data_IF_191513588330
#
_entry.id   IF_191513588330
#
_cell.length_a   1.000
_cell.length_b   1.000
_cell.length_c   1.000
_cell.angle_alpha   90.00
_cell.angle_beta   90.00
_cell.angle_gamma   90.00
#
_symmetry.space_group_name_H-M   'P 1'
#
loop_
_entity.id
_entity.type
_entity.pdbx_description
1 polymer ?
#
# COMPACT_ATOMS: atom_id res chain seq x y z
N UNK A 1 20.06 -14.65 -39.25
CA UNK A 1 19.99 -14.52 -37.49
C UNK A 1 18.48 -15.44 -37.26
N UNK A 2 18.78 -16.28 -36.81
CA UNK A 2 17.45 -17.40 -36.64
C UNK A 2 17.14 -17.23 -35.29
N UNK A 3 15.55 -16.58 -35.45
CA UNK A 3 15.20 -16.44 -33.85
C UNK A 3 15.27 -17.84 -33.43
N UNK A 4 16.02 -18.11 -32.28
CA UNK A 4 15.61 -19.55 -31.21
C UNK A 4 14.64 -19.64 -30.57
N UNK A 5 14.12 -20.79 -30.71
CA UNK A 5 12.60 -21.54 -30.38
C UNK A 5 12.61 -20.79 -28.93
N UNK A 6 11.95 -20.33 -28.47
CA UNK A 6 12.00 -19.93 -26.68
C UNK A 6 11.01 -20.80 -26.70
N UNK A 7 11.10 -21.70 -25.43
CA UNK A 7 10.63 -22.29 -24.27
C UNK A 7 9.74 -22.24 -23.83
N UNK A 8 8.23 -22.79 -23.52
CA UNK A 8 7.34 -22.54 -22.84
C UNK A 8 7.18 -21.82 -21.92
N UNK A 9 8.20 -22.04 -21.15
CA UNK A 9 9.00 -21.71 -19.72
C UNK A 9 8.79 -20.30 -19.57
N UNK A 10 9.49 -19.73 -20.40
CA UNK A 10 10.07 -18.40 -20.21
C UNK A 10 8.62 -17.67 -20.52
N UNK A 11 7.89 -17.51 -21.68
CA UNK A 11 6.74 -16.74 -22.00
C UNK A 11 6.01 -16.76 -20.28
N UNK A 12 5.52 -17.77 -19.56
CA UNK A 12 4.80 -18.03 -18.72
C UNK A 12 5.32 -17.08 -16.95
N UNK A 13 6.63 -16.95 -17.22
CA UNK A 13 6.94 -15.81 -16.60
C UNK A 13 7.18 -14.74 -16.98
N UNK A 14 6.87 -13.83 -18.50
CA UNK A 14 6.79 -12.54 -18.20
C UNK A 14 5.80 -12.79 -18.10
N UNK A 15 5.10 -12.96 -18.17
CA UNK A 15 3.30 -12.37 -18.32
C UNK A 15 3.34 -12.95 -16.22
N UNK A 16 3.58 -13.56 -15.93
CA UNK A 16 3.72 -13.20 -14.26
C UNK A 16 4.34 -12.07 -13.70
N UNK A 17 5.03 -11.52 -14.13
CA UNK A 17 5.83 -10.60 -13.99
C UNK A 17 5.15 -9.91 -14.38
N UNK A 18 4.45 -9.30 -15.42
CA UNK A 18 3.63 -8.38 -15.76
C UNK A 18 2.43 -8.13 -15.19
N UNK A 19 1.63 -9.38 -14.84
CA UNK A 19 0.62 -9.48 -13.57
C UNK A 19 0.85 -8.91 -12.58
N UNK A 20 1.94 -8.85 -11.62
CA UNK A 20 2.46 -8.64 -10.89
C UNK A 20 2.40 -6.92 -10.85
N UNK A 21 2.66 -6.24 -11.48
CA UNK A 21 3.02 -5.24 -11.61
C UNK A 21 1.70 -4.28 -11.93
N UNK A 22 0.99 -4.89 -12.83
CA UNK A 22 0.05 -4.39 -13.30
C UNK A 22 -0.72 -4.17 -11.86
N UNK A 23 -1.14 -5.46 -11.07
CA UNK A 23 -1.62 -5.22 -9.73
C UNK A 23 -1.03 -4.06 -8.96
N UNK A 24 0.64 -4.05 -8.68
CA UNK A 24 0.31 -3.26 -7.76
C UNK A 24 0.53 -1.60 -8.16
N UNK A 25 0.44 -1.34 -9.72
CA UNK A 25 0.20 -0.14 -10.19
C UNK A 25 -1.01 0.46 -9.81
N UNK A 26 -2.41 -0.55 -10.68
CA UNK A 26 -3.73 -0.61 -9.57
C UNK A 26 -3.84 0.00 -8.77
N UNK A 27 -3.05 -1.05 -7.64
CA UNK A 27 -3.32 -0.66 -6.19
C UNK A 27 -2.93 0.81 -5.67
N UNK A 28 -1.86 1.19 -6.10
CA UNK A 28 -1.27 2.52 -5.77
C UNK A 28 -2.47 3.36 -6.62
N UNK A 29 -2.62 3.70 -7.89
CA UNK A 29 -3.51 4.17 -8.04
C UNK A 29 -4.63 4.23 -7.63
N UNK A 30 -5.65 3.61 -7.70
CA UNK A 30 -7.18 3.45 -6.62
C UNK A 30 -6.80 4.06 -5.34
N UNK A 31 -5.24 3.86 -4.51
CA UNK A 31 -5.22 4.23 -3.34
C UNK A 31 -4.90 5.64 -3.10
N UNK A 32 -4.52 5.97 -4.17
CA UNK A 32 -4.07 7.53 -4.55
C UNK A 32 -5.68 8.77 -4.88
N UNK A 33 -6.44 7.51 -5.28
CA UNK A 33 -7.55 8.04 -5.92
C UNK A 33 -8.51 8.66 -4.79
N UNK A 34 -8.74 7.45 -4.35
CA UNK A 34 -9.45 7.57 -2.94
C UNK A 34 -8.65 8.90 -1.59
N UNK A 35 -7.57 8.07 -1.68
CA UNK A 35 -7.22 10.18 -0.89
C UNK A 35 -7.65 11.01 -1.36
N UNK A 36 -7.11 11.48 -2.13
CA UNK A 36 -7.34 12.44 -3.01
C UNK A 36 -8.39 12.36 -3.19
N UNK A 37 -9.53 11.91 -3.46
CA UNK A 37 -11.04 12.31 -3.88
C UNK A 37 -11.25 12.85 -1.81
N UNK A 38 -11.05 11.91 -1.17
CA UNK A 38 -11.32 12.76 0.24
C UNK A 38 -10.49 13.92 1.01
N UNK A 39 -9.57 14.14 0.51
CA UNK A 39 -8.72 15.44 0.66
C UNK A 39 -9.73 16.50 0.02
N UNK A 40 -9.62 16.25 -0.76
CA UNK A 40 -10.11 17.76 -1.73
C UNK A 40 -11.83 17.91 -1.06
N UNK A 41 -12.46 16.79 -0.61
CA UNK A 41 -13.73 16.85 -0.11
C UNK A 41 -13.74 17.27 1.19
N UNK A 42 -12.78 17.23 1.91
CA UNK A 42 -12.78 18.13 3.13
C UNK A 42 -11.85 18.91 2.92
N UNK A 43 -10.99 19.66 1.84
CA UNK A 43 -11.16 21.06 1.94
C UNK A 43 -11.74 22.01 1.37
N UNK A 44 -12.94 21.07 0.35
CA UNK A 44 -13.87 22.25 -0.34
C UNK A 44 -15.14 21.96 0.81
N UNK A 45 -15.16 21.62 2.05
CA UNK A 45 -15.94 21.70 3.25
C UNK A 45 -15.75 22.56 4.31
N UNK A 46 -14.35 22.72 4.59
CA UNK A 46 -13.57 23.06 5.91
C UNK A 46 -12.41 24.03 5.37
N UNK A 47 -12.39 24.84 4.56
CA UNK A 47 -12.14 25.66 3.88
C UNK A 47 -10.63 26.62 4.73
N UNK A 48 -11.12 26.40 5.78
CA UNK A 48 -10.53 27.88 7.27
C UNK A 48 -9.84 26.72 8.32
N UNK A 49 -9.95 24.92 8.26
CA UNK A 49 -9.63 24.18 9.64
C UNK A 49 -8.07 24.26 9.59
N UNK A 50 -6.95 24.89 8.26
CA UNK A 50 -6.05 24.78 7.74
C UNK A 50 -5.55 25.66 8.98
N UNK A 51 -5.85 26.40 9.93
CA UNK A 51 -5.09 27.63 10.56
C UNK A 51 -4.87 26.48 12.36
N UNK A 52 -5.82 25.66 12.20
CA UNK A 52 -5.16 24.66 13.83
C UNK A 52 -3.96 23.90 13.40
N UNK A 53 -3.15 23.76 12.62
CA UNK A 53 -1.54 23.26 12.30
C UNK A 53 -0.86 24.10 12.93
N UNK A 54 -1.18 25.03 14.39
CA UNK A 54 -0.01 25.29 15.09
C UNK A 54 -0.20 24.41 16.45
N UNK A 55 -0.92 23.64 16.74
CA UNK A 55 -0.85 22.51 18.22
C UNK A 55 -1.10 21.23 17.21
N UNK A 56 0.16 20.66 17.12
CA UNK A 56 -0.22 18.96 16.84
C UNK A 56 -0.36 18.32 18.23
N UNK A 57 -1.09 18.13 18.36
CA UNK A 57 -2.05 16.86 19.01
C UNK A 57 -1.69 15.25 18.79
N UNK A 58 -0.92 14.43 18.87
CA UNK A 58 -0.85 13.01 18.91
C UNK A 58 -2.19 12.33 19.48
N UNK A 59 -2.74 12.19 17.95
CA UNK A 59 -4.02 11.73 18.20
C UNK A 59 -4.04 10.00 17.85
N UNK A 60 -4.22 9.04 18.72
CA UNK A 60 -3.83 7.48 18.11
C UNK A 60 -4.51 7.18 16.99
N UNK A 61 -4.52 6.86 15.87
CA UNK A 61 -5.40 6.53 14.52
C UNK A 61 -6.10 5.88 14.87
N UNK A 62 -6.66 5.25 15.52
CA UNK A 62 -7.35 4.34 15.55
C UNK A 62 -8.58 4.98 16.74
N UNK A 63 -8.35 6.05 17.46
CA UNK A 63 -8.97 6.86 17.85
C UNK A 63 -9.84 7.77 16.87
N UNK A 64 -8.71 8.36 16.45
CA UNK A 64 -8.93 9.48 14.99
C UNK A 64 -10.50 8.57 14.27
N UNK A 65 -10.32 7.45 13.92
CA UNK A 65 -10.97 6.40 12.96
C UNK A 65 -12.23 6.70 13.90
N UNK A 66 -12.52 6.35 14.99
CA UNK A 66 -13.63 6.09 16.25
C UNK A 66 -14.30 7.67 15.96
N UNK A 67 -13.59 8.74 16.08
CA UNK A 67 -13.66 10.27 16.23
C UNK A 67 -14.48 10.14 14.60
N UNK A 68 -14.29 9.88 13.68
CA UNK A 68 -14.68 10.12 12.44
C UNK A 68 -15.81 9.44 12.53
N UNK A 69 -16.17 7.70 12.85
CA UNK A 69 -17.04 7.13 12.62
C UNK A 69 -18.24 8.11 13.63
N UNK A 70 -17.63 8.61 14.92
CA UNK A 70 -18.83 9.49 15.65
C UNK A 70 -19.63 10.38 15.10
N UNK A 71 -18.37 11.20 14.46
CA UNK A 71 -18.70 12.78 13.46
C UNK A 71 -19.15 12.21 12.50
N UNK A 72 -19.57 11.11 11.73
CA UNK A 72 -19.74 10.58 10.42
C UNK A 72 -19.01 11.73 8.95
N UNK A 73 -18.17 11.48 9.59
CA UNK A 73 -16.94 12.51 8.44
C UNK A 73 -16.69 11.92 7.51
N UNK A 74 -17.69 11.60 6.29
CA UNK A 74 -17.27 10.25 5.17
C UNK A 74 -16.28 11.16 4.48
N UNK A 75 -15.69 12.39 4.49
CA UNK A 75 -14.80 12.81 3.59
C UNK A 75 -12.62 12.53 4.53
N UNK A 76 -12.98 12.30 5.56
CA UNK A 76 -12.01 11.83 6.61
C UNK A 76 -11.76 10.48 6.93
N UNK A 77 -13.10 9.83 6.50
CA UNK A 77 -12.87 7.98 6.37
C UNK A 77 -12.48 7.77 5.14
N UNK A 78 -12.80 8.33 4.13
CA UNK A 78 -12.28 8.06 2.70
C UNK A 78 -10.56 8.60 2.39
N UNK A 79 -10.44 9.39 3.03
CA UNK A 79 -9.62 9.85 2.97
C UNK A 79 -8.63 8.78 3.64
N UNK A 80 -8.22 8.57 5.27
CA UNK A 80 -7.69 7.79 5.58
C UNK A 80 -7.88 5.84 5.25
N UNK A 81 -8.47 5.32 4.70
CA UNK A 81 -8.83 4.60 3.86
C UNK A 81 -7.89 3.94 3.21
N UNK A 82 -7.98 5.67 2.29
CA UNK A 82 -6.87 5.52 0.80
C UNK A 82 -5.39 5.50 1.09
N UNK A 83 -5.39 6.03 2.24
CA UNK A 83 -4.08 6.29 3.04
C UNK A 83 -3.57 4.42 3.38
N UNK A 84 -4.35 3.85 4.37
CA UNK A 84 -4.22 2.89 5.04
C UNK A 84 -3.69 1.61 3.68
N UNK A 85 -4.55 1.87 2.29
CA UNK A 85 -4.55 1.05 1.47
C UNK A 85 -2.80 1.40 0.69
N UNK A 86 -2.63 2.67 0.68
CA UNK A 86 -1.43 3.30 0.49
C UNK A 86 0.38 2.87 0.82
N UNK A 87 -0.14 3.05 2.34
CA UNK A 87 0.76 2.16 3.11
C UNK A 87 0.82 1.04 3.14
N UNK A 88 -0.16 0.19 2.94
CA UNK A 88 -0.28 -1.57 3.01
C UNK A 88 0.47 -2.04 1.82
N UNK A 89 0.44 -0.98 0.41
CA UNK A 89 0.75 -1.55 -0.88
C UNK A 89 2.40 -1.86 -0.67
N UNK A 90 3.56 -1.26 -0.28
CA UNK A 90 5.06 -2.14 0.21
C UNK A 90 4.86 -3.48 0.71
N UNK A 91 3.71 -3.72 1.51
CA UNK A 91 3.88 -4.94 2.32
C UNK A 91 3.21 -6.35 0.83
N UNK A 92 2.35 -5.57 0.47
CA UNK A 92 1.56 -6.69 -0.69
C UNK A 92 2.66 -6.51 -2.01
N UNK A 93 3.71 -5.85 -2.20
CA UNK A 93 4.81 -5.90 -3.31
C UNK A 93 5.95 -6.50 -2.48
N UNK A 94 6.53 -6.79 -1.42
CA UNK A 94 7.33 -7.68 -0.73
C UNK A 94 6.33 -9.21 -1.20
N UNK A 95 5.64 -9.14 -0.51
CA UNK A 95 4.49 -10.61 -0.53
C UNK A 95 4.79 -10.96 -1.99
N UNK A 96 4.15 -10.49 -2.92
CA UNK A 96 3.97 -10.72 -4.40
C UNK A 96 5.77 -11.13 -5.04
N UNK A 97 6.66 -10.54 -4.52
CA UNK A 97 8.17 -11.01 -4.78
C UNK A 97 8.46 -11.83 -3.91
N UNK A 98 8.10 -12.37 -2.64
CA UNK A 98 8.29 -13.54 -2.06
C UNK A 98 8.24 -14.61 -2.67
N UNK A 99 6.73 -14.87 -2.82
CA UNK A 99 5.38 -16.12 -3.95
C UNK A 99 6.36 -15.95 -5.00
N UNK A 100 6.85 -14.86 -5.87
CA UNK A 100 7.81 -15.38 -7.38
C UNK A 100 8.97 -16.31 -7.00
N UNK A 101 9.14 -15.78 -6.03
CA UNK A 101 10.83 -16.62 -5.77
C UNK A 101 10.82 -17.91 -4.62
N UNK A 102 9.54 -17.71 -4.46
CA UNK A 102 9.60 -19.41 -3.96
C UNK A 102 9.13 -20.07 -5.26
N UNK A 103 8.25 -20.17 -6.14
CA UNK A 103 8.03 -20.72 -7.11
C UNK A 103 8.51 -20.77 -7.79
N UNK A 104 9.82 -20.05 -8.27
CA UNK A 104 10.61 -19.73 -8.60
C UNK A 104 12.23 -20.90 -8.19
N UNK A 105 11.63 -21.42 -7.14
CA UNK A 105 12.67 -22.21 -6.36
C UNK A 105 13.93 -22.18 -5.99
N UNK A 106 14.13 -20.49 -5.97
CA UNK A 106 15.40 -19.72 -5.38
C UNK A 106 15.32 -19.32 -3.68
N UNK A 107 15.64 -20.87 -2.99
CA UNK A 107 15.24 -20.12 -1.60
C UNK A 107 16.26 -19.05 -1.25
N UNK A 108 17.16 -18.67 -1.38
CA UNK A 108 18.62 -17.46 -1.43
C UNK A 108 17.61 -16.27 -1.38
N UNK A 109 16.89 -15.78 -2.98
CA UNK A 109 16.09 -14.76 -2.60
C UNK A 109 14.56 -14.81 -1.84
N UNK A 110 13.81 -15.79 -2.07
CA UNK A 110 12.89 -15.94 -1.17
C UNK A 110 13.13 -15.81 0.23
N UNK A 111 14.42 -16.13 0.87
CA UNK A 111 14.66 -15.72 2.17
C UNK A 111 14.97 -14.49 2.59
N UNK A 112 15.71 -13.35 1.97
CA UNK A 112 15.73 -12.23 1.76
C UNK A 112 14.55 -11.39 1.57
N UNK A 113 13.37 -11.66 0.85
CA UNK A 113 12.49 -11.52 0.58
C UNK A 113 11.53 -11.50 1.78
N UNK A 114 11.18 -12.73 2.90
CA UNK A 114 11.08 -13.01 3.51
C UNK A 114 11.24 -12.27 4.72
N UNK A 115 12.86 -12.13 5.12
CA UNK A 115 13.18 -10.84 6.30
C UNK A 115 12.81 -9.54 5.59
N UNK A 116 12.57 -9.35 4.33
CA UNK A 116 12.65 -7.63 4.38
C UNK A 116 10.93 -7.88 4.78
N UNK A 117 9.83 -8.66 4.66
CA UNK A 117 8.27 -8.67 4.56
C UNK A 117 8.45 -8.59 6.55
N UNK A 118 9.70 -9.59 7.20
CA UNK A 118 8.89 -9.59 8.15
C UNK A 118 9.71 -8.02 9.28
N UNK A 119 10.61 -7.45 8.46
CA UNK A 119 11.18 -6.23 8.74
C UNK A 119 10.45 -4.78 8.70
N UNK A 120 9.60 -5.28 7.39
CA UNK A 120 8.19 -4.15 7.31
C UNK A 120 7.41 -4.53 8.21
N UNK A 121 6.40 -5.70 8.49
CA UNK A 121 5.53 -6.06 9.06
C UNK A 121 5.82 -5.64 10.38
N UNK A 122 7.59 -5.86 11.45
CA UNK A 122 7.85 -5.30 12.55
C UNK A 122 7.86 -3.73 12.58
N UNK A 123 8.21 -3.18 11.55
CA UNK A 123 8.47 -1.83 11.81
C UNK A 123 6.85 -0.89 11.90
N UNK A 124 6.07 -1.78 11.42
CA UNK A 124 4.62 -1.11 10.96
C UNK A 124 3.80 -1.51 12.32
N UNK A 125 4.10 -2.52 12.88
CA UNK A 125 3.66 -2.82 14.44
C UNK A 125 4.07 -1.89 15.93
N UNK A 126 5.66 -2.08 15.49
CA UNK A 126 6.48 -0.92 16.78
C UNK A 126 6.17 0.50 16.18
N UNK A 127 5.27 0.77 15.37
CA UNK A 127 4.83 2.52 14.50
C UNK A 127 3.51 2.35 15.01
N UNK A 128 3.06 1.85 14.97
CA UNK A 128 1.53 1.53 14.90
C UNK A 128 1.13 2.18 16.74
N UNK A 129 2.12 1.79 17.60
CA UNK A 129 2.23 1.65 19.05
C UNK A 129 2.55 3.19 19.86
N UNK A 130 3.41 3.81 18.91
CA UNK A 130 3.81 4.80 19.42
C UNK A 130 2.97 5.96 18.80
#
# INVERSE_FOLDING_TARGET
MTPTPQTPEKESLHDLELTISQILRGGVLFAGIFLLTGWLWMWLRDGSDLQSFSTYEPRPFVENIQWALVMNDRALLIAQFGLVVLVCLPLVRVLMTAILFLKQKDKGLALMALTVFVALVGSFLLGIDL
#
